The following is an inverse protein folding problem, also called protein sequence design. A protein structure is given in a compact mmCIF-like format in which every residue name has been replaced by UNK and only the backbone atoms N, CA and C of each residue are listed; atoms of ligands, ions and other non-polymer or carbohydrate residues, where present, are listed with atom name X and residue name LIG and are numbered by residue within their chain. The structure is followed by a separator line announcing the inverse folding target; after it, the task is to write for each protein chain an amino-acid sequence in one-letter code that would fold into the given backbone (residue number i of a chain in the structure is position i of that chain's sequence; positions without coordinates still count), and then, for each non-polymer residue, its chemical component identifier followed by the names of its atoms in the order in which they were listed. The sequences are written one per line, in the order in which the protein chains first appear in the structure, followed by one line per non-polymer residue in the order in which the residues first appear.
data_IF_414796336572
#
_entry.id   IF_414796336572
#
_cell.length_a   1.000
_cell.length_b   1.000
_cell.length_c   1.000
_cell.angle_alpha   90.00
_cell.angle_beta   90.00
_cell.angle_gamma   90.00
#
_symmetry.space_group_name_H-M   'P 1'
#
loop_
_entity.id
_entity.type
_entity.pdbx_description
1 polymer ?
#
# COMPACT_ATOMS: atom_id res chain seq x y z
N UNK A 1 -7.58 -1.37 -18.32
CA UNK A 1 -7.59 -2.96 -18.24
C UNK A 1 -7.17 -3.26 -16.78
N UNK A 2 -8.53 -3.75 -16.10
CA UNK A 2 -8.65 -4.33 -14.87
C UNK A 2 -8.36 -5.46 -14.46
N UNK A 3 -6.98 -5.67 -13.97
CA UNK A 3 -6.80 -7.06 -13.61
C UNK A 3 -8.02 -7.82 -12.98
N UNK A 4 -8.59 -8.60 -12.69
CA UNK A 4 -9.35 -9.34 -11.92
C UNK A 4 -8.50 -10.17 -10.98
N UNK A 5 -8.78 -9.85 -10.03
CA UNK A 5 -7.39 -10.73 -8.92
C UNK A 5 -8.44 -12.21 -8.49
N UNK A 6 -8.48 -13.25 -9.93
CA UNK A 6 -9.18 -14.54 -9.29
C UNK A 6 -8.22 -15.23 -8.37
N UNK A 7 -8.41 -15.03 -7.07
CA UNK A 7 -8.00 -15.44 -6.14
C UNK A 7 -8.77 -16.44 -5.32
N UNK A 8 -9.10 -17.68 -5.39
CA UNK A 8 -9.73 -18.97 -5.25
C UNK A 8 -9.13 -19.00 -3.73
N UNK A 9 -9.67 -17.83 -2.70
CA UNK A 9 -9.22 -18.07 -1.42
C UNK A 9 -10.22 -19.04 -0.59
N UNK A 10 -9.52 -20.12 -0.31
CA UNK A 10 -10.14 -21.18 1.19
C UNK A 10 -9.52 -20.63 2.33
N UNK A 11 -9.67 -19.05 2.46
CA UNK A 11 -8.55 -18.68 3.86
C UNK A 11 -8.74 -19.40 5.00
N UNK A 12 -7.85 -20.22 5.32
CA UNK A 12 -7.28 -20.94 6.68
C UNK A 12 -7.15 -19.98 7.27
N UNK A 13 -8.38 -19.62 8.35
CA UNK A 13 -8.24 -18.46 9.20
C UNK A 13 -7.52 -19.30 10.82
N UNK A 14 -6.52 -18.38 11.49
CA UNK A 14 -5.95 -19.47 12.66
C UNK A 14 -6.90 -17.98 13.90
N UNK A 15 -8.10 -18.74 14.58
CA UNK A 15 -9.12 -18.45 15.26
C UNK A 15 -8.04 -18.27 16.63
N UNK A 16 -8.54 -16.79 17.19
CA UNK A 16 -7.74 -16.82 18.35
C UNK A 16 -8.60 -16.95 19.65
N UNK A 17 -7.84 -17.30 21.19
CA UNK A 17 -8.86 -17.32 22.15
C UNK A 17 -10.18 -16.40 22.20
N UNK A 18 -10.15 -15.38 21.85
CA UNK A 18 -11.51 -14.33 21.70
C UNK A 18 -12.74 -14.92 20.50
N UNK A 19 -12.33 -15.79 19.82
CA UNK A 19 -12.95 -16.43 18.80
C UNK A 19 -13.16 -15.49 17.44
N UNK A 20 -11.96 -14.72 17.57
CA UNK A 20 -11.83 -13.96 16.40
C UNK A 20 -10.74 -14.41 15.36
N UNK A 21 -10.65 -14.02 14.47
CA UNK A 21 -9.88 -14.22 13.13
C UNK A 21 -8.92 -13.19 13.74
N UNK A 22 -7.54 -14.07 13.85
CA UNK A 22 -6.01 -13.00 13.98
C UNK A 22 -5.30 -13.17 12.93
N UNK A 23 -4.84 -14.11 12.32
CA UNK A 23 -3.99 -13.99 11.29
C UNK A 23 -4.80 -15.36 10.18
N UNK A 24 -4.68 -15.20 8.81
CA UNK A 24 -4.86 -15.88 7.80
C UNK A 24 -3.34 -16.96 6.99
N UNK A 25 -3.76 -17.88 6.77
CA UNK A 25 -3.17 -18.81 6.02
C UNK A 25 -3.36 -18.51 4.26
N UNK A 26 -1.95 -18.36 3.76
CA UNK A 26 -2.11 -17.52 2.50
C UNK A 26 -0.69 -18.30 1.84
N UNK A 27 -0.95 -18.34 0.73
CA UNK A 27 -0.04 -18.89 -0.53
C UNK A 27 1.16 -17.57 -0.63
N UNK A 28 2.32 -18.45 -0.87
CA UNK A 28 3.32 -16.93 -1.17
C UNK A 28 3.10 -15.82 -2.28
N UNK A 29 2.84 -16.52 -3.10
CA UNK A 29 2.29 -15.57 -4.07
C UNK A 29 1.18 -14.90 -3.97
N UNK A 30 0.44 -15.27 -3.56
CA UNK A 30 -0.89 -14.09 -3.07
C UNK A 30 0.10 -13.37 -2.15
N UNK A 31 1.00 -13.72 -0.90
CA UNK A 31 1.37 -12.55 -0.61
C UNK A 31 1.83 -12.00 -0.75
N UNK A 32 2.82 -12.12 -1.95
CA UNK A 32 3.31 -10.79 -2.52
C UNK A 32 3.23 -10.02 -3.26
N UNK A 33 1.90 -10.65 -3.84
CA UNK A 33 0.90 -9.97 -4.38
C UNK A 33 0.07 -8.96 -3.81
N UNK A 34 -0.16 -9.19 -2.46
CA UNK A 34 -0.81 -8.17 -1.56
C UNK A 34 0.19 -7.03 -0.87
N UNK A 35 1.39 -7.70 -0.85
CA UNK A 35 2.15 -6.56 -0.50
C UNK A 35 2.77 -5.62 -1.62
N UNK A 36 2.41 -5.67 -2.86
CA UNK A 36 3.14 -5.27 -3.69
C UNK A 36 1.71 -4.18 -4.08
N UNK A 37 1.25 -4.41 -3.67
CA UNK A 37 -0.84 -3.39 -3.70
C UNK A 37 -0.46 -2.43 -2.45
N UNK A 38 0.12 -2.95 -1.49
CA UNK A 38 0.43 -2.30 0.02
C UNK A 38 1.34 -1.04 -0.21
N UNK A 39 2.53 -1.54 -1.16
CA UNK A 39 3.45 -0.82 -0.99
C UNK A 39 3.37 0.53 -1.99
N UNK A 40 2.33 0.25 -3.23
CA UNK A 40 1.72 0.77 -3.85
C UNK A 40 0.80 2.43 -3.69
N UNK A 41 0.03 1.50 -2.14
CA UNK A 41 -1.08 2.35 -1.78
C UNK A 41 0.10 3.21 -1.01
N UNK A 42 0.72 2.78 -0.22
CA UNK A 42 1.82 3.62 0.38
C UNK A 42 2.56 4.94 -0.10
N UNK A 43 2.74 4.53 -1.34
CA UNK A 43 3.21 5.36 -2.51
C UNK A 43 2.63 6.60 -3.01
N UNK A 44 1.68 6.22 -3.48
CA UNK A 44 0.14 6.94 -3.23
C UNK A 44 -0.50 8.01 -2.76
N UNK A 45 -0.63 7.92 -1.63
CA UNK A 45 -0.58 8.31 0.11
C UNK A 45 0.54 9.32 0.16
N UNK A 46 1.52 9.35 0.25
CA UNK A 46 3.18 10.28 -0.29
C UNK A 46 2.41 11.03 -1.14
N UNK A 47 2.11 10.31 -2.70
CA UNK A 47 2.18 11.49 -3.47
C UNK A 47 1.09 12.51 -3.43
N UNK A 48 -0.12 12.36 -2.75
CA UNK A 48 -1.24 12.70 -2.27
C UNK A 48 -0.81 14.00 -1.31
N UNK A 49 -0.36 13.84 -0.38
CA UNK A 49 0.31 14.63 0.88
C UNK A 49 1.43 15.62 0.00
N UNK A 50 2.63 15.01 -0.88
CA UNK A 50 2.89 15.87 -1.33
C UNK A 50 2.52 17.31 -2.23
N UNK A 51 1.72 16.53 -2.95
CA UNK A 51 0.58 17.56 -3.73
C UNK A 51 -0.90 18.44 -3.36
N UNK A 52 -0.66 18.36 -1.87
CA UNK A 52 -1.18 19.03 -0.65
C UNK A 52 -0.71 20.08 -0.14
N UNK A 53 0.75 20.02 -0.45
CA UNK A 53 1.56 21.00 0.01
C UNK A 53 1.46 22.33 -0.47
N UNK A 54 2.03 23.18 0.04
CA UNK A 54 1.81 24.67 -0.68
C UNK A 54 3.29 24.49 -1.45
N UNK A 55 3.37 24.89 -2.99
CA UNK A 55 4.52 25.25 -3.81
C UNK A 55 4.99 25.93 -2.75
N UNK A 56 6.14 25.36 -2.49
CA UNK A 56 7.69 26.00 -1.98
C UNK A 56 8.23 26.98 -3.34
N UNK A 57 7.82 27.98 -3.39
CA UNK A 57 8.49 29.20 -4.24
C UNK A 57 9.75 29.29 -3.91
N UNK A 58 10.68 28.39 -4.64
CA UNK A 58 12.09 28.74 -4.78
C UNK A 58 12.23 30.28 -5.04
N UNK A 59 13.16 30.72 -4.14
CA UNK A 59 13.25 31.98 -4.92
C UNK A 59 14.59 31.98 -6.33
N UNK A 60 14.38 32.19 -7.59
CA UNK A 60 14.95 32.15 -8.85
C UNK A 60 16.45 32.71 -8.45
N UNK A 61 17.08 32.76 -7.65
CA UNK A 61 17.84 33.96 -7.52
C UNK A 61 19.18 33.35 -7.10
N UNK A 62 19.55 32.00 -7.71
CA UNK A 62 21.19 31.36 -7.40
C UNK A 62 22.05 31.96 -8.21
N UNK A 63 22.29 33.33 -8.12
CA UNK A 63 23.32 34.00 -8.92
C UNK A 63 24.30 35.12 -8.06
N UNK A 64 23.91 34.62 -6.79
CA UNK A 64 24.91 35.68 -5.86
C UNK A 64 25.80 34.43 -4.38
N UNK A 65 26.53 33.92 -5.35
CA UNK A 65 27.67 33.37 -4.58
C UNK A 65 29.07 33.50 -4.91
#
# INVERSE_FOLDING_TARGET
MTRQLDIDLHPQYLIGEDGKPKSVLIDYRTFKEIMGILEDFDCAEIIRERLNEPDEVFPDNLDDI
#
